data_IF_381054078949
#
_entry.id   IF_381054078949
#
_cell.length_a   1.000
_cell.length_b   1.000
_cell.length_c   1.000
_cell.angle_alpha   90.00
_cell.angle_beta   90.00
_cell.angle_gamma   90.00
#
_symmetry.space_group_name_H-M   'P 1'
#
loop_
_entity.id
_entity.type
_entity.pdbx_description
1 polymer ?
#
# COMPACT_ATOMS: atom_id res chain seq x y z
N UNK A 1 -7.55 20.69 54.68
CA UNK A 1 -6.59 19.29 55.41
C UNK A 1 -6.16 18.69 53.65
N UNK A 2 -4.76 19.03 53.54
CA UNK A 2 -3.97 18.21 52.57
C UNK A 2 -4.23 16.61 52.88
N UNK A 3 -4.27 15.97 52.29
CA UNK A 3 -3.74 14.28 51.99
C UNK A 3 -3.95 13.57 50.83
N UNK A 4 -3.18 13.30 49.89
CA UNK A 4 -3.06 13.17 48.63
C UNK A 4 -3.11 11.37 48.90
N UNK A 5 -3.21 10.51 47.52
CA UNK A 5 -4.05 8.84 47.22
C UNK A 5 -3.02 8.09 47.40
N UNK A 6 -3.26 7.03 47.98
CA UNK A 6 -2.91 5.72 48.47
C UNK A 6 -2.88 4.62 47.27
N UNK A 7 -1.69 4.43 46.48
CA UNK A 7 -0.83 3.69 46.15
C UNK A 7 -1.60 2.28 46.15
N UNK A 8 -1.06 0.70 45.63
CA UNK A 8 -0.62 0.01 44.80
C UNK A 8 -1.22 -1.13 44.47
N UNK A 9 -0.46 -1.77 42.85
CA UNK A 9 0.21 -2.76 42.64
C UNK A 9 0.11 -3.06 41.42
N UNK A 10 1.34 -3.30 41.37
CA UNK A 10 1.97 -3.60 40.00
C UNK A 10 2.12 -5.49 40.25
N UNK A 11 2.07 -5.68 38.67
CA UNK A 11 2.00 -7.00 38.55
C UNK A 11 2.56 -7.10 37.30
N UNK A 12 4.01 -7.00 36.56
CA UNK A 12 4.94 -8.36 37.29
C UNK A 12 5.30 -8.96 35.14
N UNK A 13 5.87 -8.74 34.87
CA UNK A 13 6.79 -9.38 33.77
C UNK A 13 6.69 -10.71 33.56
N UNK A 14 6.25 -11.54 32.12
CA UNK A 14 7.19 -13.15 32.23
C UNK A 14 7.75 -12.98 31.44
N UNK A 15 8.95 -14.18 30.95
CA UNK A 15 9.85 -14.16 30.12
C UNK A 15 10.10 -15.15 29.15
N UNK A 16 9.69 -15.07 27.92
CA UNK A 16 10.94 -15.49 27.04
C UNK A 16 11.10 -17.01 27.22
N UNK A 17 10.33 -17.85 26.03
CA UNK A 17 11.52 -19.32 25.48
C UNK A 17 11.34 -19.42 23.66
N UNK A 18 12.80 -19.40 23.51
CA UNK A 18 13.32 -19.76 22.61
C UNK A 18 13.17 -21.62 22.09
N UNK A 19 13.03 -21.45 20.78
CA UNK A 19 12.99 -22.69 20.17
C UNK A 19 12.91 -22.87 18.33
N UNK A 20 13.96 -22.89 18.15
CA UNK A 20 14.04 -23.27 16.64
C UNK A 20 15.31 -24.58 16.39
N UNK A 21 15.38 -24.93 15.11
CA UNK A 21 14.47 -25.89 14.19
C UNK A 21 14.87 -27.12 14.32
N UNK A 22 13.99 -27.97 13.19
CA UNK A 22 13.89 -28.95 12.44
C UNK A 22 13.44 -29.29 10.94
N UNK A 23 13.98 -29.68 10.75
CA UNK A 23 14.09 -30.19 8.56
C UNK A 23 13.52 -31.30 8.70
N UNK A 24 12.81 -32.27 7.71
CA UNK A 24 13.58 -33.02 6.75
C UNK A 24 13.00 -32.24 5.25
N UNK A 25 13.13 -32.05 4.14
CA UNK A 25 13.59 -32.44 2.77
C UNK A 25 12.74 -33.64 2.28
N UNK A 26 12.41 -33.25 1.16
CA UNK A 26 12.12 -33.99 0.28
C UNK A 26 12.00 -33.52 -1.09
N UNK A 27 13.07 -34.19 -2.03
CA UNK A 27 12.52 -33.43 -3.59
C UNK A 27 12.93 -35.11 -4.47
N UNK A 28 12.26 -34.55 -5.66
CA UNK A 28 12.28 -35.15 -6.81
C UNK A 28 10.95 -35.39 -7.13
N UNK A 29 10.86 -34.22 -8.61
CA UNK A 29 11.20 -34.59 -10.12
C UNK A 29 10.28 -35.55 -10.82
N UNK A 30 10.65 -34.59 -12.60
CA UNK A 30 9.90 -35.31 -13.56
C UNK A 30 8.79 -35.20 -14.29
N UNK A 31 8.52 -34.18 -14.85
CA UNK A 31 8.51 -34.08 -16.73
C UNK A 31 7.41 -35.02 -17.30
N UNK A 32 6.65 -34.70 -18.10
CA UNK A 32 6.72 -34.11 -19.85
C UNK A 32 4.96 -34.03 -20.18
N UNK A 33 5.31 -33.00 -21.06
CA UNK A 33 4.28 -33.17 -22.08
C UNK A 33 3.94 -31.56 -23.32
N UNK A 34 4.42 -31.92 -24.33
CA UNK A 34 4.21 -30.73 -25.06
C UNK A 34 3.19 -31.04 -26.09
N UNK A 35 2.81 -29.72 -26.90
CA UNK A 35 1.78 -29.39 -28.15
C UNK A 35 0.51 -30.44 -28.53
N UNK A 36 0.06 -30.07 -29.57
CA UNK A 36 0.66 -28.44 -30.04
C UNK A 36 -0.42 -27.55 -30.80
N UNK A 37 -0.34 -26.69 -31.19
CA UNK A 37 -0.56 -25.05 -32.20
C UNK A 37 -1.73 -25.85 -33.03
N UNK A 38 -2.63 -24.82 -33.20
CA UNK A 38 -3.62 -24.70 -34.28
C UNK A 38 -3.27 -23.07 -34.45
N UNK A 39 -2.54 -22.29 -35.05
CA UNK A 39 -2.51 -21.94 -36.57
C UNK A 39 -4.06 -20.54 -36.68
N UNK A 40 -3.60 -19.40 -36.64
CA UNK A 40 -4.04 -18.01 -37.38
C UNK A 40 -4.89 -18.27 -38.79
N UNK A 41 -5.72 -17.42 -38.77
CA UNK A 41 -5.36 -16.42 -39.96
C UNK A 41 -7.31 -15.14 -39.79
N UNK A 42 -7.07 -14.21 -40.43
CA UNK A 42 -6.43 -12.78 -40.54
C UNK A 42 -7.19 -11.13 -40.14
N UNK A 43 -6.36 -10.51 -39.79
CA UNK A 43 -6.18 -9.18 -40.17
C UNK A 43 -7.97 -8.24 -40.14
N UNK A 44 -7.57 -6.61 -39.63
CA UNK A 44 -8.10 -5.97 -40.09
C UNK A 44 -8.88 -5.16 -39.03
N UNK A 45 -8.70 -4.29 -37.72
CA UNK A 45 -8.13 -2.41 -38.29
C UNK A 45 -6.52 -2.35 -37.99
N UNK A 46 -5.65 -2.07 -38.33
CA UNK A 46 -4.56 -0.82 -38.09
C UNK A 46 -4.86 0.26 -38.26
N UNK A 47 -4.88 0.62 -36.95
CA UNK A 47 -4.40 2.49 -36.64
C UNK A 47 -3.25 2.66 -35.69
N UNK A 48 -1.90 2.31 -36.64
CA UNK A 48 -0.68 2.81 -36.37
C UNK A 48 -0.78 3.58 -34.43
N UNK A 49 0.20 2.60 -33.84
CA UNK A 49 1.20 3.40 -32.67
C UNK A 49 2.70 3.13 -33.10
N UNK A 50 2.90 4.49 -34.05
CA UNK A 50 4.40 4.65 -34.59
C UNK A 50 5.17 5.20 -33.01
N UNK A 51 6.55 4.14 -32.80
CA UNK A 51 7.25 4.99 -32.11
C UNK A 51 8.27 4.12 -31.13
N UNK A 52 8.76 3.57 -31.39
CA UNK A 52 9.76 2.56 -29.88
C UNK A 52 10.43 3.69 -29.19
N UNK A 53 9.79 3.79 -28.04
CA UNK A 53 10.59 4.08 -26.64
C UNK A 53 10.96 3.19 -26.06
N UNK A 54 12.02 3.04 -25.22
CA UNK A 54 12.78 1.86 -24.86
C UNK A 54 11.51 0.79 -24.00
N UNK A 55 11.63 -0.52 -23.75
CA UNK A 55 10.57 -1.05 -23.11
C UNK A 55 10.61 -0.09 -21.55
N UNK A 56 9.30 0.80 -21.35
CA UNK A 56 8.99 1.67 -20.62
C UNK A 56 8.17 0.56 -19.09
N UNK A 57 9.05 0.35 -18.55
CA UNK A 57 8.12 -0.31 -17.46
C UNK A 57 7.06 0.69 -16.84
N UNK A 58 6.09 0.63 -16.68
CA UNK A 58 4.95 1.34 -16.30
C UNK A 58 5.34 2.31 -14.89
N UNK A 59 4.88 3.48 -14.78
CA UNK A 59 5.27 4.28 -13.62
C UNK A 59 4.45 3.71 -12.08
N UNK A 60 3.40 2.64 -12.54
CA UNK A 60 2.68 2.24 -11.39
C UNK A 60 3.37 0.91 -10.77
N UNK A 61 3.72 0.23 -11.52
CA UNK A 61 4.47 -0.93 -11.51
C UNK A 61 5.83 -0.68 -10.21
N UNK A 62 6.75 -0.16 -9.77
CA UNK A 62 7.12 0.31 -8.48
C UNK A 62 6.23 0.14 -7.00
N UNK A 63 5.47 1.38 -7.59
CA UNK A 63 4.26 1.48 -6.05
C UNK A 63 3.11 0.10 -6.50
N UNK A 64 3.16 -0.74 -7.25
CA UNK A 64 2.34 -2.02 -6.95
C UNK A 64 3.45 -3.00 -6.00
N UNK A 65 4.75 -3.16 -6.29
CA UNK A 65 5.22 -3.79 -5.53
C UNK A 65 5.43 -3.73 -4.12
N UNK A 66 5.58 -2.57 -3.69
CA UNK A 66 5.42 -1.79 -2.60
C UNK A 66 3.98 -2.13 -1.65
N UNK A 67 2.88 -1.83 -2.44
CA UNK A 67 1.74 -2.41 -2.11
C UNK A 67 1.07 -3.99 -1.67
N UNK A 68 1.80 -4.53 -2.87
CA UNK A 68 1.81 -6.49 -2.34
C UNK A 68 2.70 -6.44 -1.65
N UNK A 69 3.53 -5.44 -0.67
CA UNK A 69 4.26 -6.10 0.62
C UNK A 69 3.04 -6.23 1.72
N UNK A 70 2.35 -5.18 1.56
CA UNK A 70 0.85 -5.18 2.80
C UNK A 70 -0.22 -5.87 2.54
N UNK A 71 -0.59 -6.37 1.26
CA UNK A 71 -1.37 -6.71 0.55
C UNK A 71 -1.40 -7.28 -0.67
N UNK A 72 -1.57 -8.84 -0.75
CA UNK A 72 -0.98 -10.15 -1.59
C UNK A 72 -2.03 -9.45 -2.60
N UNK A 73 -3.12 -8.98 -2.50
CA UNK A 73 -4.47 -9.32 -3.64
C UNK A 73 -4.92 -8.28 -3.52
N UNK A 74 -3.78 -7.02 -3.85
CA UNK A 74 -3.72 -5.82 -4.43
C UNK A 74 -3.98 -5.84 -6.48
N UNK A 75 -5.19 -5.08 -6.23
CA UNK A 75 -5.14 -4.77 -7.89
C UNK A 75 -4.35 -3.84 -8.72
N UNK A 76 -3.45 -4.38 -9.61
CA UNK A 76 -2.47 -3.23 -10.42
C UNK A 76 -3.33 -2.05 -11.03
N UNK A 77 -4.56 -2.25 -11.39
CA UNK A 77 -5.19 -1.08 -12.15
C UNK A 77 -5.95 0.10 -11.38
N UNK A 78 -6.21 -0.43 -9.68
CA UNK A 78 -6.48 0.35 -8.60
C UNK A 78 -5.27 1.08 -8.40
N UNK A 79 -4.09 0.23 -8.04
CA UNK A 79 -2.66 1.52 -7.58
C UNK A 79 -2.22 2.60 -8.95
N UNK A 80 -2.62 1.74 -10.27
CA UNK A 80 -2.82 2.92 -11.15
C UNK A 80 -3.46 3.97 -11.21
N UNK A 81 -4.70 3.52 -10.84
CA UNK A 81 -5.65 5.12 -10.53
C UNK A 81 -5.22 5.97 -9.85
N UNK A 82 -4.93 5.35 -8.90
CA UNK A 82 -3.84 5.73 -7.37
C UNK A 82 -2.63 6.79 -7.79
N UNK A 83 -1.59 6.03 -8.51
CA UNK A 83 -0.67 6.36 -9.59
C UNK A 83 -1.22 7.99 -10.18
N UNK A 84 -2.26 8.32 -10.74
CA UNK A 84 -2.46 8.95 -11.54
C UNK A 84 -3.28 10.40 -10.84
N UNK A 85 -4.00 10.14 -9.75
CA UNK A 85 -4.29 11.01 -8.92
C UNK A 85 -3.22 11.63 -8.19
N UNK A 86 -2.21 11.14 -7.92
CA UNK A 86 -0.79 11.64 -7.38
C UNK A 86 -0.27 12.42 -8.25
N UNK A 87 -0.05 11.99 -9.91
CA UNK A 87 0.57 12.90 -10.48
C UNK A 87 1.81 13.48 -10.63
N UNK A 88 1.73 14.95 -10.94
CA UNK A 88 3.14 15.43 -10.55
C UNK A 88 3.65 15.64 -9.67
N UNK A 89 3.10 15.12 -7.88
CA UNK A 89 3.50 14.99 -6.59
C UNK A 89 4.72 13.87 -6.41
N UNK A 90 4.40 12.83 -7.48
CA UNK A 90 5.79 11.76 -7.72
C UNK A 90 6.90 11.80 -8.37
N UNK A 91 6.75 13.14 -8.81
CA UNK A 91 8.19 13.59 -9.29
C UNK A 91 8.64 14.17 -8.25
N UNK A 92 8.54 15.09 -7.39
CA UNK A 92 9.56 15.25 -6.06
C UNK A 92 9.71 14.05 -5.18
N UNK A 93 10.95 14.07 -4.92
CA UNK A 93 11.08 13.64 -3.71
C UNK A 93 10.55 13.42 -2.26
N UNK A 94 10.28 14.57 -2.06
CA UNK A 94 9.86 14.52 -0.41
C UNK A 94 7.86 14.71 -0.54
N UNK A 95 7.51 14.63 -2.26
CA UNK A 95 6.40 14.36 -2.16
C UNK A 95 5.86 13.16 -2.78
N UNK A 96 6.77 12.21 -2.51
CA UNK A 96 6.77 10.85 -2.70
C UNK A 96 6.12 9.81 -1.78
N UNK A 97 6.63 10.51 -0.32
CA UNK A 97 6.09 10.27 1.04
C UNK A 97 5.42 10.93 1.69
N UNK A 98 4.92 10.00 3.33
CA UNK A 98 4.28 10.76 3.51
C UNK A 98 5.03 10.84 4.92
N UNK A 99 4.97 12.23 5.63
CA UNK A 99 5.14 12.38 6.51
C UNK A 99 4.77 12.74 7.90
N UNK A 100 4.49 11.14 8.60
CA UNK A 100 2.92 10.56 9.73
C UNK A 100 3.65 11.64 10.38
N UNK A 101 4.78 12.24 10.83
CA UNK A 101 5.29 13.10 12.27
C UNK A 101 4.83 14.78 12.02
N UNK A 102 4.07 14.96 10.88
CA UNK A 102 3.76 16.40 10.38
C UNK A 102 2.51 16.29 10.46
N UNK A 103 1.98 17.34 11.42
CA UNK A 103 0.15 17.29 11.08
C UNK A 103 0.03 18.17 9.72
N UNK A 104 0.77 19.07 8.84
CA UNK A 104 0.46 19.85 8.53
C UNK A 104 0.24 18.95 6.81
N UNK A 105 1.14 18.06 6.62
CA UNK A 105 1.06 16.70 6.10
C UNK A 105 0.01 15.60 6.07
N UNK A 106 -0.43 15.35 7.69
CA UNK A 106 -1.79 14.60 8.09
C UNK A 106 -2.82 15.48 7.31
N UNK A 107 -2.88 16.66 7.62
CA UNK A 107 -3.95 17.55 7.38
C UNK A 107 -4.56 17.51 5.95
N UNK A 108 -3.14 17.70 4.79
CA UNK A 108 -3.44 17.42 3.42
C UNK A 108 -3.44 16.21 2.89
N UNK A 109 -3.23 15.23 3.82
CA UNK A 109 -3.94 13.78 3.20
C UNK A 109 -5.09 13.92 3.39
N UNK A 110 -5.28 13.97 4.60
CA UNK A 110 -7.47 14.34 4.74
C UNK A 110 -7.97 15.24 4.16
N UNK A 111 -7.32 15.83 3.74
CA UNK A 111 -8.32 17.18 3.43
C UNK A 111 -8.25 16.50 1.09
N UNK A 112 -7.07 16.14 0.90
CA UNK A 112 -7.17 15.97 -0.40
C UNK A 112 -7.04 14.73 -0.65
N UNK A 113 -6.99 13.38 0.23
CA UNK A 113 -7.54 12.38 -0.42
C UNK A 113 -8.82 11.75 0.25
N UNK A 114 -8.55 12.03 2.02
CA UNK A 114 -9.83 11.49 2.47
C UNK A 114 -11.37 12.02 1.65
N UNK A 115 -11.30 13.43 2.48
CA UNK A 115 -12.50 14.72 1.65
C UNK A 115 -12.72 14.28 0.31
N UNK A 116 -11.96 14.97 -0.37
CA UNK A 116 -11.68 15.21 -1.79
C UNK A 116 -12.07 14.26 -2.32
N UNK A 117 -11.25 13.11 -2.90
CA UNK A 117 -11.44 11.94 -3.87
C UNK A 117 -11.95 10.75 -2.89
N UNK A 118 -12.26 10.89 -2.02
CA UNK A 118 -13.05 9.36 -1.41
C UNK A 118 -14.15 10.31 -0.49
N UNK A 119 -14.41 11.63 -1.03
CA UNK A 119 -15.79 11.75 -0.47
C UNK A 119 -16.39 11.01 1.12
N UNK A 120 -15.41 11.68 1.74
CA UNK A 120 -15.55 10.82 2.97
C UNK A 120 -16.28 12.49 4.03
N UNK A 121 -17.28 11.89 4.44
CA UNK A 121 -18.23 13.43 5.38
C UNK A 121 -18.11 13.34 6.88
N UNK A 122 -16.89 12.44 7.30
CA UNK A 122 -16.50 12.19 8.41
C UNK A 122 -15.93 13.36 9.36
N UNK A 123 -16.45 13.22 10.97
CA UNK A 123 -15.12 14.58 11.55
C UNK A 123 -13.87 14.08 11.37
N UNK A 124 -13.22 16.10 11.12
CA UNK A 124 -11.96 15.94 11.07
C UNK A 124 -11.10 14.94 11.91
N UNK A 125 -11.28 14.88 13.18
CA UNK A 125 -10.66 13.85 14.54
C UNK A 125 -11.24 12.73 13.88
N UNK A 126 -11.75 11.59 13.34
CA UNK A 126 -12.22 10.65 13.22
C UNK A 126 -11.36 10.17 11.52
N UNK A 127 -11.43 11.14 10.89
CA UNK A 127 -10.25 10.85 9.49
C UNK A 127 -8.53 10.98 10.16
N UNK A 128 -8.45 11.74 11.01
CA UNK A 128 -7.26 12.10 11.53
C UNK A 128 -6.55 10.74 11.94
N UNK A 129 -7.37 10.36 13.03
CA UNK A 129 -6.80 9.10 13.54
C UNK A 129 -7.13 7.51 12.77
N UNK A 130 -7.84 7.53 12.08
CA UNK A 130 -7.69 6.91 10.49
C UNK A 130 -5.94 6.77 9.60
N UNK A 131 -6.02 7.82 9.54
CA UNK A 131 -4.31 8.51 9.06
C UNK A 131 -3.43 7.72 10.16
N UNK A 132 -3.67 7.89 11.34
CA UNK A 132 -2.79 7.94 12.22
C UNK A 132 -2.77 6.14 12.07
N UNK A 133 -3.51 5.49 12.25
CA UNK A 133 -4.13 4.14 12.19
C UNK A 133 -3.17 3.49 11.07
N UNK A 134 -3.16 3.97 10.10
CA UNK A 134 -2.31 3.52 9.10
C UNK A 134 -0.73 3.83 8.70
N UNK A 135 -0.44 5.48 9.27
CA UNK A 135 1.30 5.86 10.40
C UNK A 135 1.69 4.53 11.24
N UNK A 136 0.88 4.21 11.83
CA UNK A 136 1.30 3.03 12.93
C UNK A 136 1.44 1.46 12.08
N UNK A 137 0.55 1.24 11.21
CA UNK A 137 0.86 -0.10 10.21
C UNK A 137 2.39 0.25 9.56
N UNK A 138 2.23 1.24 8.94
CA UNK A 138 3.76 1.28 8.35
C UNK A 138 4.82 1.94 9.29
N UNK A 139 4.75 2.11 10.10
CA UNK A 139 5.86 2.34 11.46
C UNK A 139 6.86 2.02 11.12
N UNK A 140 6.89 0.56 10.26
CA UNK A 140 8.56 0.26 10.30
C UNK A 140 9.31 0.69 8.69
N UNK A 141 8.42 1.72 8.16
CA UNK A 141 9.12 1.73 6.83
C UNK A 141 9.47 3.49 7.15
N UNK A 142 10.47 3.53 7.31
CA UNK A 142 11.18 5.09 7.46
C UNK A 142 10.31 6.00 6.30
N UNK A 143 10.94 5.76 5.02
CA UNK A 143 9.90 6.52 3.99
C UNK A 143 8.34 5.46 3.69
N UNK A 144 7.22 5.97 4.23
CA UNK A 144 5.88 5.70 3.89
C UNK A 144 5.70 6.00 2.92
N UNK A 145 5.42 5.09 1.39
CA UNK A 145 5.00 5.53 0.01
C UNK A 145 3.87 5.98 -0.28
N UNK A 146 3.48 7.15 -0.49
CA UNK A 146 2.62 7.72 -0.96
C UNK A 146 1.02 7.31 -1.56
N UNK A 147 1.38 6.54 -2.42
CA UNK A 147 0.53 5.72 -3.01
C UNK A 147 0.13 4.41 -2.55
N UNK A 148 1.16 3.70 -1.37
CA UNK A 148 0.40 2.45 -0.70
C UNK A 148 -0.18 3.24 0.47
N UNK A 149 0.21 4.56 0.86
CA UNK A 149 -0.21 4.78 2.13
C UNK A 149 -2.32 5.18 1.73
N UNK A 150 -2.11 6.09 0.57
CA UNK A 150 -3.10 5.74 -0.24
C UNK A 150 -4.29 4.96 -0.04
N UNK A 151 -3.54 3.30 -0.94
CA UNK A 151 -4.18 2.27 -1.04
C UNK A 151 -4.54 1.94 0.43
N UNK A 152 -3.61 1.54 1.08
CA UNK A 152 -4.31 0.96 2.36
C UNK A 152 -5.43 1.86 3.45
N UNK A 153 -5.30 3.52 3.12
CA UNK A 153 -6.54 4.52 3.69
C UNK A 153 -8.15 3.44 3.03
N UNK A 154 -7.69 3.63 1.41
CA UNK A 154 -9.16 3.37 0.97
C UNK A 154 -9.69 1.89 1.08
N UNK A 155 -8.66 0.93 1.02
CA UNK A 155 -8.95 -0.20 1.79
C UNK A 155 -9.42 -0.39 2.57
N UNK A 156 -9.10 0.23 3.77
CA UNK A 156 -9.94 0.05 5.24
C UNK A 156 -11.37 1.28 5.17
N UNK A 157 -11.16 2.15 4.28
CA UNK A 157 -12.83 2.19 4.18
C UNK A 157 -13.64 1.79 3.24
N UNK A 158 -13.03 0.69 2.64
CA UNK A 158 -13.85 -0.10 1.52
C UNK A 158 -13.78 0.73 0.04
N UNK A 159 -13.40 1.69 -0.29
CA UNK A 159 -13.67 2.69 -1.46
C UNK A 159 -12.75 2.43 -2.47
N UNK A 160 -12.07 1.59 -2.61
CA UNK A 160 -11.34 0.65 -3.46
C UNK A 160 -11.62 1.04 -4.79
N UNK A 161 -13.01 0.16 -5.27
CA UNK A 161 -13.93 0.42 -6.01
C UNK A 161 -14.07 1.58 -6.88
N UNK A 162 -14.20 2.51 -5.90
CA UNK A 162 -14.81 3.79 -6.06
C UNK A 162 -13.57 4.84 -6.77
N UNK A 163 -12.34 4.42 -7.21
CA UNK A 163 -11.57 4.64 -7.30
C UNK A 163 -11.38 5.33 -9.10
#
# INVERSE_FOLDING_TARGET
MKVAPKKVEAIAADKTVVAKPSKPVVAAKIVEAAKPVETIDPVKDAKTIETAKPIETPRHVPYFLDVKRYDPFASEEIVRKIVNHCGIALNSEDARFVACSDEAERVTVRESWLKKKLELTASDTDLDKKVMEICSLMQRDQKKNRVTFYYMLAKKERKLEAL
#
